data_IF_617008783200
#
_entry.id   IF_617008783200
#
_cell.length_a   1.000
_cell.length_b   1.000
_cell.length_c   1.000
_cell.angle_alpha   90.00
_cell.angle_beta   90.00
_cell.angle_gamma   90.00
#
_symmetry.space_group_name_H-M   'P 1'
#
loop_
_entity.id
_entity.type
_entity.pdbx_description
1 polymer ?
#
# COMPACT_ATOMS: atom_id res chain seq x y z
N UNK A 1 -7.51 23.52 -25.37
CA UNK A 1 -6.34 23.62 -23.75
C UNK A 1 -7.00 23.21 -22.57
N UNK A 2 -8.53 23.30 -22.60
CA UNK A 2 -9.83 22.58 -21.54
C UNK A 2 -9.60 20.87 -21.84
N UNK A 3 -9.14 20.71 -23.09
CA UNK A 3 -9.58 18.96 -22.92
C UNK A 3 -7.31 18.50 -22.41
N UNK A 4 -6.56 19.10 -22.84
CA UNK A 4 -5.31 19.31 -22.20
C UNK A 4 -5.36 18.62 -20.98
N UNK A 5 -5.65 20.31 -19.91
CA UNK A 5 -5.84 20.39 -18.50
C UNK A 5 -6.88 19.08 -18.02
N UNK A 6 -8.04 18.72 -18.52
CA UNK A 6 -9.06 17.98 -18.24
C UNK A 6 -8.15 16.06 -18.07
N UNK A 7 -7.26 16.16 -19.24
CA UNK A 7 -6.86 14.50 -19.38
C UNK A 7 -5.88 14.26 -18.31
N UNK A 8 -4.60 15.24 -17.91
CA UNK A 8 -3.86 15.64 -17.34
C UNK A 8 -4.36 15.49 -15.77
N UNK A 9 -5.50 15.83 -15.20
CA UNK A 9 -5.81 16.08 -14.01
C UNK A 9 -6.22 14.85 -13.71
N UNK A 10 -7.37 13.90 -14.98
CA UNK A 10 -7.91 12.97 -14.79
C UNK A 10 -6.63 11.62 -14.47
N UNK A 11 -5.50 11.67 -15.50
CA UNK A 11 -4.23 10.77 -15.52
C UNK A 11 -3.36 10.98 -13.94
N UNK A 12 -3.71 12.37 -13.30
CA UNK A 12 -2.37 12.47 -12.11
C UNK A 12 -3.77 11.78 -10.85
N UNK A 13 -4.79 12.07 -10.89
CA UNK A 13 -5.66 11.25 -10.10
C UNK A 13 -5.72 9.72 -9.74
N UNK A 14 -5.50 9.23 -11.42
CA UNK A 14 -5.53 7.76 -11.25
C UNK A 14 -4.05 7.30 -10.80
N UNK A 15 -3.21 8.44 -10.74
CA UNK A 15 -1.67 8.02 -10.28
C UNK A 15 -1.77 8.07 -8.65
N UNK A 16 -1.99 9.19 -8.13
CA UNK A 16 -2.72 8.90 -6.73
C UNK A 16 -3.07 7.66 -6.13
N UNK A 17 -4.21 6.94 -6.78
CA UNK A 17 -4.99 6.35 -6.54
C UNK A 17 -3.84 4.89 -6.14
N UNK A 18 -3.26 4.94 -7.40
CA UNK A 18 -2.15 3.32 -7.58
C UNK A 18 -0.68 4.00 -6.43
N UNK A 19 -0.51 4.98 -5.99
CA UNK A 19 0.52 5.00 -5.34
C UNK A 19 0.25 4.76 -3.63
N UNK A 20 -1.29 4.86 -3.78
CA UNK A 20 -1.95 4.92 -2.47
C UNK A 20 -1.91 3.20 -2.14
N UNK A 21 -2.62 2.73 -3.11
CA UNK A 21 -3.32 0.97 -3.38
C UNK A 21 -1.77 0.70 -3.15
N UNK A 22 -0.66 0.70 -3.66
CA UNK A 22 0.82 0.25 -3.43
C UNK A 22 1.57 0.64 -2.12
N UNK A 23 1.25 1.71 -1.76
CA UNK A 23 1.90 2.07 0.03
C UNK A 23 0.92 1.29 1.08
N UNK A 24 -0.58 0.67 0.92
CA UNK A 24 -1.22 -0.20 1.66
C UNK A 24 -0.73 -1.61 1.67
N UNK A 25 -0.71 -1.86 0.28
CA UNK A 25 -0.28 -3.21 0.05
C UNK A 25 0.33 -3.85 0.52
N UNK A 26 1.47 -2.81 0.14
CA UNK A 26 3.13 -2.60 1.00
C UNK A 26 3.09 -3.14 2.06
N UNK A 27 2.72 -2.31 2.54
CA UNK A 27 2.60 -1.94 4.35
C UNK A 27 2.15 -3.08 4.85
N UNK A 28 1.43 -3.74 4.25
CA UNK A 28 -0.02 -5.15 4.60
C UNK A 28 0.92 -6.32 4.12
N UNK A 29 1.80 -6.60 3.22
CA UNK A 29 2.78 -7.30 2.91
C UNK A 29 3.92 -7.76 4.32
N UNK A 30 4.06 -6.47 4.43
CA UNK A 30 5.35 -6.35 5.23
C UNK A 30 4.48 -7.09 6.97
N UNK A 31 3.57 -6.14 7.06
CA UNK A 31 3.33 -6.67 8.34
C UNK A 31 2.35 -8.34 8.55
N UNK A 32 2.10 -9.15 7.72
CA UNK A 32 2.27 -10.37 7.58
C UNK A 32 3.63 -10.84 7.45
N UNK A 33 4.33 -10.33 7.67
CA UNK A 33 5.61 -10.93 7.34
C UNK A 33 6.31 -11.23 8.91
N UNK A 34 6.92 -12.30 8.95
CA UNK A 34 7.41 -12.69 10.53
C UNK A 34 8.53 -11.51 10.81
N UNK A 35 8.76 -10.56 11.85
CA UNK A 35 10.26 -10.38 12.05
C UNK A 35 10.96 -11.00 12.97
N UNK A 36 10.78 -12.41 13.08
CA UNK A 36 11.61 -13.18 13.63
C UNK A 36 12.26 -14.30 12.51
N UNK A 37 11.58 -14.34 11.35
CA UNK A 37 12.47 -14.83 10.41
C UNK A 37 13.06 -13.84 9.69
N UNK A 38 12.71 -12.75 9.47
CA UNK A 38 13.55 -11.79 8.85
C UNK A 38 14.20 -10.64 8.96
N UNK A 39 15.17 -10.36 8.41
CA UNK A 39 16.25 -9.24 9.60
C UNK A 39 15.09 -7.44 9.50
N UNK A 40 15.49 -6.95 10.11
CA UNK A 40 15.40 -5.66 10.73
C UNK A 40 15.22 -4.69 9.58
N UNK A 41 17.17 -5.04 9.13
CA UNK A 41 17.10 -4.37 7.30
C UNK A 41 16.03 -4.59 6.38
N UNK A 42 15.18 -5.85 6.35
CA UNK A 42 14.38 -6.19 5.73
C UNK A 42 12.93 -4.57 5.41
N UNK A 43 12.38 -4.65 6.68
CA UNK A 43 11.25 -3.74 7.07
C UNK A 43 12.10 -2.19 6.93
N UNK A 44 12.79 -1.73 7.08
CA UNK A 44 13.66 -0.36 7.28
C UNK A 44 13.60 0.01 5.89
N UNK A 45 14.14 -0.69 5.18
CA UNK A 45 14.47 -0.51 3.71
C UNK A 45 13.03 -0.41 3.14
N UNK A 46 12.38 -1.17 2.74
CA UNK A 46 10.52 -1.06 2.26
C UNK A 46 9.62 -0.07 3.35
N UNK A 47 9.99 0.44 4.24
CA UNK A 47 9.67 1.45 4.77
C UNK A 47 9.81 3.06 4.69
N UNK A 48 11.32 2.74 3.85
CA UNK A 48 12.01 4.16 3.00
C UNK A 48 11.16 3.82 1.45
N UNK A 49 11.48 2.68 0.89
CA UNK A 49 9.96 2.72 -0.36
C UNK A 49 8.28 3.39 -0.12
N UNK A 50 8.08 2.72 1.11
CA UNK A 50 6.44 3.65 1.30
C UNK A 50 6.61 5.21 1.57
N UNK A 51 7.64 5.52 2.19
CA UNK A 51 8.09 6.86 2.60
C UNK A 51 7.95 7.61 1.30
N UNK A 52 8.88 7.09 0.21
CA UNK A 52 9.44 7.79 -0.98
C UNK A 52 8.08 7.81 -1.76
N UNK A 53 7.00 6.40 -1.65
CA UNK A 53 5.88 6.34 -2.55
C UNK A 53 4.72 7.45 -2.10
N UNK A 54 4.57 7.68 -0.59
CA UNK A 54 3.99 8.55 0.34
C UNK A 54 3.82 9.92 -0.11
N UNK A 55 5.21 10.25 -0.42
CA UNK A 55 5.42 11.29 -0.17
C UNK A 55 5.11 11.08 -1.91
N UNK A 56 5.43 11.47 -2.72
CA UNK A 56 5.30 11.55 -4.81
C UNK A 56 3.42 11.33 -4.57
N UNK A 57 3.06 10.48 -3.71
CA UNK A 57 1.10 10.87 -3.38
C UNK A 57 0.62 11.64 -2.96
N UNK A 58 1.23 12.32 -1.95
CA UNK A 58 1.34 13.62 -1.53
C UNK A 58 1.73 14.67 -2.20
N UNK A 59 2.59 15.23 -2.99
CA UNK A 59 2.50 16.06 -3.66
C UNK A 59 1.67 15.83 -4.59
N UNK A 60 1.18 14.94 -5.44
CA UNK A 60 0.27 15.07 -6.18
C UNK A 60 -1.28 15.38 -5.56
N UNK A 61 -1.63 14.67 -4.87
CA UNK A 61 -2.25 14.71 -4.02
C UNK A 61 -2.69 16.61 -3.93
N UNK A 62 -1.59 17.19 -3.50
CA UNK A 62 -1.72 18.41 -3.04
C UNK A 62 -1.97 19.28 -4.44
N UNK A 63 -1.22 18.76 -5.66
CA UNK A 63 -1.53 19.93 -6.69
C UNK A 63 -2.93 19.67 -7.15
N UNK A 64 -3.51 18.42 -7.05
CA UNK A 64 -4.99 18.77 -7.11
C UNK A 64 -5.54 18.84 -5.82
N UNK A 65 -5.62 19.27 -5.18
CA UNK A 65 -6.44 19.62 -3.89
C UNK A 65 -6.69 18.65 -3.39
N UNK A 66 -7.00 17.09 -3.58
CA UNK A 66 -7.54 16.54 -2.91
C UNK A 66 -7.47 16.19 -1.37
N UNK A 67 -8.56 15.54 -0.87
CA UNK A 67 -8.61 15.39 0.53
C UNK A 67 -7.42 14.21 1.10
N UNK A 68 -6.77 13.52 -0.47
CA UNK A 68 -5.84 12.44 -0.06
C UNK A 68 -4.83 12.64 0.68
N UNK A 69 -4.56 13.87 0.39
CA UNK A 69 -3.12 14.98 0.90
C UNK A 69 -2.73 13.91 2.20
N UNK A 70 -3.66 14.37 3.26
CA UNK A 70 -3.59 14.02 4.49
C UNK A 70 -3.23 12.97 4.98
N UNK A 71 -3.95 11.68 4.64
CA UNK A 71 -3.36 10.05 4.38
C UNK A 71 -2.03 10.10 4.10
N UNK A 72 -1.73 10.88 3.33
CA UNK A 72 -0.37 10.69 2.03
C UNK A 72 0.62 11.17 3.18
N UNK A 73 0.19 12.40 4.13
CA UNK A 73 1.38 12.93 4.64
C UNK A 73 1.66 12.00 6.50
N UNK A 74 0.48 11.75 6.77
CA UNK A 74 0.27 10.67 7.96
C UNK A 74 1.32 9.16 7.40
N UNK A 75 1.14 8.93 6.29
CA UNK A 75 2.00 7.45 5.78
C UNK A 75 3.43 7.81 5.85
N UNK A 76 4.10 9.16 5.48
CA UNK A 76 5.28 9.40 5.02
C UNK A 76 5.63 9.53 6.71
N UNK A 77 5.01 10.14 7.82
CA UNK A 77 5.27 10.12 9.35
C UNK A 77 5.91 8.94 9.83
N UNK A 78 4.40 8.37 9.76
CA UNK A 78 4.72 6.68 10.37
C UNK A 78 5.44 5.95 9.75
N UNK A 79 5.72 5.88 8.47
CA UNK A 79 7.07 5.22 7.50
C UNK A 79 8.14 5.98 7.99
N UNK A 80 8.57 7.12 8.73
CA UNK A 80 9.40 7.32 8.95
C UNK A 80 10.00 7.23 10.33
N UNK A 81 8.90 7.09 11.01
CA UNK A 81 8.76 6.76 12.63
C UNK A 81 9.09 5.13 12.33
N UNK A 82 8.63 4.66 11.69
CA UNK A 82 8.39 3.25 12.01
C UNK A 82 9.93 2.30 11.02
N UNK A 83 10.78 3.13 10.27
CA UNK A 83 11.86 3.32 10.00
C UNK A 83 12.98 3.08 11.07
N UNK A 84 12.81 4.21 11.62
CA UNK A 84 13.46 4.65 13.17
C UNK A 84 13.54 3.63 14.15
N UNK A 85 12.11 3.29 14.44
CA UNK A 85 11.74 1.92 15.26
C UNK A 85 12.88 0.86 14.92
N UNK A 86 12.50 0.47 13.86
CA UNK A 86 13.29 -0.98 13.10
C UNK A 86 15.05 -0.62 13.10
N UNK A 87 15.46 0.70 12.95
CA UNK A 87 17.17 1.04 13.20
C UNK A 87 17.30 0.10 14.32
N UNK A 88 16.74 1.06 15.68
CA UNK A 88 16.26 0.76 16.95
C UNK A 88 16.33 -1.06 17.24
N UNK A 89 15.88 -1.89 16.54
CA UNK A 89 15.74 -3.45 16.53
C UNK A 89 14.19 -3.15 17.76
N UNK A 90 13.29 -2.19 17.89
CA UNK A 90 12.56 -2.06 18.80
C UNK A 90 11.25 -2.33 18.02
N UNK A 91 10.98 -4.13 17.99
CA UNK A 91 10.24 -5.06 17.04
C UNK A 91 8.35 -4.58 16.92
N UNK A 92 8.29 -4.20 18.35
CA UNK A 92 6.71 -3.74 18.92
C UNK A 92 6.14 -2.75 18.23
N UNK A 93 7.12 -1.54 18.08
CA UNK A 93 6.69 0.01 18.11
C UNK A 93 7.11 -0.16 16.63
N UNK A 94 7.86 -0.67 15.62
CA UNK A 94 7.55 -0.83 14.31
C UNK A 94 6.69 -1.40 13.55
N UNK A 95 6.13 -2.91 14.27
CA UNK A 95 4.95 -3.41 13.95
C UNK A 95 3.37 -2.17 14.16
N UNK A 96 3.57 -1.06 15.27
CA UNK A 96 2.58 -0.42 15.15
C UNK A 96 2.57 0.19 14.39
N UNK A 97 3.70 0.89 14.00
CA UNK A 97 3.46 2.51 12.83
C UNK A 97 3.65 1.55 11.58
N UNK A 98 4.18 -0.04 11.57
CA UNK A 98 3.54 -0.50 10.05
C UNK A 98 2.06 -0.76 10.27
N UNK A 99 1.30 -0.53 10.80
CA UNK A 99 0.02 -0.81 10.98
C UNK A 99 -0.73 0.72 10.59
N UNK A 100 -0.43 1.98 11.30
CA UNK A 100 -0.61 3.06 11.16
C UNK A 100 -0.23 3.35 9.40
N UNK A 101 1.08 2.80 9.30
CA UNK A 101 0.92 3.39 7.44
C UNK A 101 0.19 2.40 6.68
N UNK A 102 -0.41 1.37 7.11
CA UNK A 102 -1.31 0.49 6.31
C UNK A 102 -2.86 0.90 6.62
N UNK A 103 -3.17 1.51 7.90
CA UNK A 103 -4.68 2.33 8.07
C UNK A 103 -4.47 3.42 6.93
N UNK A 104 -3.47 4.54 7.06
CA UNK A 104 -2.95 5.73 6.37
C UNK A 104 -3.26 5.12 4.98
N UNK A 105 -3.05 4.33 4.64
CA UNK A 105 -2.88 3.86 2.70
C UNK A 105 -4.09 3.36 3.02
N UNK A 106 -5.01 2.90 3.53
CA UNK A 106 -6.46 2.68 3.28
C UNK A 106 -7.39 3.62 3.40
N UNK A 107 -7.31 4.30 4.15
CA UNK A 107 -8.02 5.80 4.34
C UNK A 107 -7.65 6.60 3.41
N UNK A 108 -6.59 6.51 2.76
CA UNK A 108 -6.35 7.14 1.43
C UNK A 108 -7.10 6.74 0.40
N UNK A 109 -7.51 5.66 -0.09
CA UNK A 109 -8.01 4.85 -0.63
C UNK A 109 -9.73 5.46 -1.03
N UNK A 110 -9.96 5.63 0.49
CA UNK A 110 -10.99 5.71 0.63
C UNK A 110 -11.63 7.54 0.37
N UNK A 111 -10.91 8.14 0.65
CA UNK A 111 -10.48 9.50 0.20
C UNK A 111 -10.63 9.70 -1.24
N UNK A 112 -9.52 8.86 -1.64
CA UNK A 112 -9.67 9.10 -3.03
C UNK A 112 -11.31 8.33 -4.15
N UNK A 113 -11.82 7.34 -3.49
CA UNK A 113 -12.90 6.52 -4.38
C UNK A 113 -13.80 8.22 -4.08
N UNK A 114 -14.24 8.62 -2.65
CA UNK A 114 -15.05 9.61 -2.35
C UNK A 114 -14.92 10.48 -2.98
N UNK A 115 -13.78 11.04 -3.90
CA UNK A 115 -14.01 12.40 -4.67
C UNK A 115 -14.38 11.91 -6.34
N UNK A 116 -14.39 10.38 -6.83
CA UNK A 116 -14.87 10.15 -8.21
C UNK A 116 -15.76 9.81 -8.13
N UNK A 117 -16.84 9.27 -6.88
CA UNK A 117 -17.99 8.65 -6.99
C UNK A 117 -19.03 9.24 -5.58
N UNK A 118 -20.15 8.69 -5.99
CA UNK A 118 -21.52 9.81 -4.71
C UNK A 118 -21.08 8.54 -3.73
N UNK A 119 -21.91 9.04 -2.69
CA UNK A 119 -22.06 8.45 -1.54
C UNK A 119 -22.73 6.96 -1.52
N UNK A 120 -21.49 5.47 -0.58
CA UNK A 120 -22.13 4.42 -0.29
C UNK A 120 -23.66 4.27 -0.24
N UNK A 121 -24.55 4.32 -1.28
CA UNK A 121 -26.00 4.00 -1.10
C UNK A 121 -26.31 2.93 -1.60
N UNK A 122 -25.80 1.67 -2.17
CA UNK A 122 -26.15 0.71 -2.86
C UNK A 122 -24.64 -0.54 -3.04
N UNK A 123 -25.20 -1.28 -3.55
CA UNK A 123 -24.52 -2.39 -3.39
C UNK A 123 -22.94 -2.43 -4.39
N UNK A 124 -23.79 -1.95 -5.36
CA UNK A 124 -23.01 -1.59 -6.29
C UNK A 124 -21.54 -0.09 -5.66
N UNK A 125 -21.56 0.74 -4.87
CA UNK A 125 -20.92 1.29 -4.64
C UNK A 125 -19.85 0.69 -3.55
N UNK A 126 -20.30 -0.19 -2.98
CA UNK A 126 -19.45 -1.26 -1.62
C UNK A 126 -18.40 -2.12 -2.97
N UNK A 127 -18.97 -2.94 -3.58
CA UNK A 127 -18.14 -3.16 -4.85
C UNK A 127 -16.97 -2.62 -5.29
N UNK A 128 -17.59 -1.64 -5.68
CA UNK A 128 -16.70 -0.84 -6.33
C UNK A 128 -15.18 0.17 -5.14
N UNK A 129 -15.62 -0.03 -4.36
CA UNK A 129 -14.73 0.51 -3.27
C UNK A 129 -14.18 -0.55 -2.35
N UNK A 130 -14.54 -1.67 -2.98
CA UNK A 130 -13.56 -3.17 -2.52
C UNK A 130 -12.50 -3.73 -3.88
N UNK A 131 -12.79 -3.03 -4.71
CA UNK A 131 -12.58 -3.04 -6.10
C UNK A 131 -10.71 -2.83 -5.89
N UNK A 132 -10.67 -1.44 -5.47
CA UNK A 132 -9.31 -0.77 -5.35
C UNK A 132 -8.31 -1.32 -3.74
N UNK A 133 -9.21 -1.82 -3.29
CA UNK A 133 -9.03 -2.69 -1.84
C UNK A 133 -8.03 -3.61 -2.79
N UNK A 134 -8.71 -4.35 -3.00
CA UNK A 134 -8.26 -5.87 -3.29
C UNK A 134 -7.23 -5.50 -4.53
N UNK A 135 -7.47 -4.89 -5.64
CA UNK A 135 -6.06 -4.18 -6.42
C UNK A 135 -5.08 -3.99 -5.53
N UNK A 136 -4.68 -3.06 -4.47
CA UNK A 136 -3.93 -2.89 -3.68
C UNK A 136 -3.54 -3.78 -3.28
N UNK A 137 -4.05 -4.62 -2.29
CA UNK A 137 -3.89 -6.55 -1.83
C UNK A 137 -2.95 -6.93 -2.87
N UNK A 138 -3.36 -7.24 -4.14
CA UNK A 138 -2.24 -7.87 -5.58
C UNK A 138 -1.20 -7.35 -5.41
N UNK A 139 -1.24 -5.89 -5.72
CA UNK A 139 0.13 -5.45 -6.09
C UNK A 139 1.14 -5.00 -5.06
N UNK A 140 0.22 -5.19 -3.63
CA UNK A 140 1.29 -5.08 -2.12
C UNK A 140 1.89 -6.49 -2.05
N UNK A 141 1.09 -7.70 -2.34
CA UNK A 141 1.90 -9.07 -2.28
C UNK A 141 2.70 -9.35 -3.06
N UNK A 142 2.32 -9.21 -4.31
CA UNK A 142 3.59 -9.23 -5.40
C UNK A 142 4.48 -8.41 -5.33
N UNK A 143 4.84 -7.04 -5.17
CA UNK A 143 5.83 -6.42 -4.82
C UNK A 143 6.42 -7.08 -3.46
N UNK A 144 5.97 -6.91 -2.04
CA UNK A 144 6.34 -7.79 -1.48
C UNK A 144 7.22 -9.33 -1.38
N UNK A 145 6.05 -10.01 -2.05
CA UNK A 145 6.96 -11.10 -2.78
C UNK A 145 8.67 -11.00 -3.69
N UNK A 146 8.16 -10.08 -4.25
CA UNK A 146 9.31 -9.90 -4.99
C UNK A 146 10.34 -9.27 -4.98
N UNK A 147 10.36 -8.27 -3.86
CA UNK A 147 11.06 -7.83 -2.95
C UNK A 147 11.91 -8.57 -1.92
N UNK A 148 10.84 -9.24 -1.09
CA UNK A 148 11.38 -10.15 -0.38
C UNK A 148 12.39 -11.57 -1.14
N UNK A 149 11.98 -12.16 -1.50
CA UNK A 149 12.73 -12.73 -2.99
C UNK A 149 13.73 -12.44 -3.11
N UNK A 150 14.44 -11.40 -3.98
CA UNK A 150 15.41 -10.65 -3.77
C UNK A 150 16.32 -10.29 -2.58
N UNK A 151 15.66 -10.56 -1.12
CA UNK A 151 16.42 -10.14 -0.26
C UNK A 151 16.99 -11.41 0.47
N UNK A 152 16.28 -12.54 -0.38
CA UNK A 152 16.95 -13.87 0.39
C UNK A 152 18.14 -14.19 -0.89
N UNK A 153 18.29 -14.04 -2.00
CA UNK A 153 19.90 -14.09 -2.22
C UNK A 153 20.54 -12.87 -1.94
N UNK A 154 20.77 -11.88 -0.86
CA UNK A 154 21.61 -11.44 0.01
C UNK A 154 21.49 -12.02 1.32
N UNK A 155 20.80 -12.81 1.57
CA UNK A 155 20.23 -13.79 2.93
C UNK A 155 19.96 -14.96 3.13
N UNK A 156 20.76 -16.33 2.23
CA UNK A 156 20.55 -17.65 2.10
C UNK A 156 20.59 -18.26 3.29
N UNK A 157 20.46 -17.89 4.41
CA UNK A 157 20.17 -18.65 5.54
C UNK A 157 18.90 -18.21 6.34
N UNK A 158 18.13 -17.56 5.31
CA UNK A 158 16.55 -17.36 5.67
C UNK A 158 15.58 -18.33 5.48
N UNK A 159 15.03 -18.68 6.07
CA UNK A 159 13.72 -19.36 6.57
C UNK A 159 12.35 -19.14 4.82
N UNK A 160 12.41 -19.90 3.95
CA UNK A 160 11.75 -19.58 2.80
C UNK A 160 10.34 -19.67 3.63
N UNK A 161 9.75 -19.85 4.97
CA UNK A 161 7.97 -19.69 5.28
C UNK A 161 7.60 -18.54 4.75
N UNK A 162 8.15 -17.35 5.32
CA UNK A 162 7.69 -16.03 5.06
C UNK A 162 7.34 -15.50 3.35
N UNK A 163 8.22 -15.93 2.28
CA UNK A 163 7.76 -16.08 1.33
C UNK A 163 6.88 -16.50 0.84
N UNK A 164 6.86 -17.97 0.83
CA UNK A 164 5.65 -18.82 0.76
C UNK A 164 4.06 -18.61 1.29
N UNK A 165 3.97 -17.46 2.36
CA UNK A 165 3.27 -16.73 3.29
C UNK A 165 2.59 -15.84 2.11
N UNK A 166 3.78 -15.17 1.85
CA UNK A 166 3.22 -13.70 0.81
C UNK A 166 2.12 -14.68 -0.24
N UNK A 167 3.36 -15.52 -1.05
CA UNK A 167 2.77 -16.29 -2.05
C UNK A 167 1.11 -16.68 -2.27
N UNK A 168 1.00 -17.60 -1.06
CA UNK A 168 -0.43 -17.62 -0.65
C UNK A 168 -1.36 -16.62 -0.99
N UNK A 169 -0.58 -15.56 -0.52
CA UNK A 169 -1.35 -14.24 -0.02
C UNK A 169 -2.05 -14.21 -1.12
N UNK A 170 -0.81 -13.27 -2.52
CA UNK A 170 -1.12 -12.95 -3.52
C UNK A 170 -2.13 -14.04 -4.39
N UNK A 171 -2.44 -15.44 -4.37
CA UNK A 171 -2.66 -16.16 -4.70
C UNK A 171 -4.39 -16.16 -4.07
N UNK A 172 -4.63 -15.63 -2.79
CA UNK A 172 -6.35 -15.41 -2.62
C UNK A 172 -6.78 -14.27 -3.11
N UNK A 173 -5.55 -13.07 -3.10
CA UNK A 173 -5.59 -11.69 -3.56
C UNK A 173 -6.30 -11.74 -5.26
N UNK A 174 -5.38 -12.43 -6.15
CA UNK A 174 -5.64 -13.11 -6.95
C UNK A 174 -7.21 -13.32 -7.36
N UNK A 175 -7.70 -14.33 -6.49
CA UNK A 175 -8.58 -14.91 -6.60
C UNK A 175 -10.19 -13.88 -6.11
N UNK A 176 -9.53 -12.95 -5.04
CA UNK A 176 -10.74 -12.18 -4.51
C UNK A 176 -10.95 -11.22 -5.64
N UNK A 177 -9.63 -10.63 -6.46
CA UNK A 177 -9.73 -9.77 -7.63
C UNK A 177 -10.86 -10.42 -8.58
N UNK A 178 -10.86 -11.21 -8.74
CA UNK A 178 -10.99 -12.31 -10.03
C UNK A 178 -12.63 -12.12 -9.98
N UNK A 179 -13.22 -12.30 -8.39
CA UNK A 179 -14.41 -12.48 -8.37
C UNK A 179 -15.16 -11.14 -8.29
N UNK A 180 -14.57 -10.07 -7.74
CA UNK A 180 -15.10 -8.72 -7.70
C UNK A 180 -14.95 -8.59 -9.15
N UNK A 181 -14.14 -8.71 -10.07
CA UNK A 181 -14.43 -8.30 -11.27
C UNK A 181 -15.78 -8.78 -12.04
N UNK A 182 -15.89 -10.03 -11.53
CA UNK A 182 -16.86 -10.69 -12.62
C UNK A 182 -18.33 -10.30 -11.41
N UNK A 183 -18.18 -9.90 -9.79
CA UNK A 183 -19.82 -9.80 -9.84
C UNK A 183 -19.69 -8.32 -10.33
N UNK A 184 -18.96 -7.09 -10.56
CA UNK A 184 -18.88 -5.52 -10.84
C UNK A 184 -19.06 -5.46 -12.40
#
# INVERSE_FOLDING_TARGET
>A
LEYLHFFSHTNMSLLVQFLLRLVFGLALSMAITSPRQVTSGYFRNHLYVTLGLASLAALLSQSLAMLSFWPAIAAIVFSYLGSACWLYEKTRSGRFFLGLVCLSGLVGIGFTFAWNHDPLSSLTSVLMLLAPISSGLLLGFTMGAMLLGHWYLNSPTMELKPLRKLILAMGAAVSLQAILSVAG
#
